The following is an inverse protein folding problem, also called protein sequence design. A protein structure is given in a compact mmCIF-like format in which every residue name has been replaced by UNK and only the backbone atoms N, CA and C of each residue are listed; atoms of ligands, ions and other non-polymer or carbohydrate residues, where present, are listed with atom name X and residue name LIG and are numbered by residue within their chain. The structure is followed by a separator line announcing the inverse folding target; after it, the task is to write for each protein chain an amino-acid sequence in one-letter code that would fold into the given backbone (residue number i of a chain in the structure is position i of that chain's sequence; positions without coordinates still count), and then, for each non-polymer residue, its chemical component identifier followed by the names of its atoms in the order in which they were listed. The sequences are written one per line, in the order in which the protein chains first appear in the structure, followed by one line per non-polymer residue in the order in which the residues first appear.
data_IF_367200077018
#
_entry.id   IF_367200077018
#
_cell.length_a   1.000
_cell.length_b   1.000
_cell.length_c   1.000
_cell.angle_alpha   90.00
_cell.angle_beta   90.00
_cell.angle_gamma   90.00
#
_symmetry.space_group_name_H-M   'P 1'
#
loop_
_entity.id
_entity.type
_entity.pdbx_description
1 polymer ?
#
# COMPACT_ATOMS: atom_id res chain seq x y z
N UNK A 1 5.10 -8.71 7.34
CA UNK A 1 5.00 -9.22 8.19
C UNK A 1 5.45 -10.64 8.12
N UNK A 2 5.39 -11.14 9.01
CA UNK A 2 5.90 -12.71 8.65
C UNK A 2 4.86 -13.95 8.98
N UNK A 3 4.65 -14.67 8.18
CA UNK A 3 3.79 -15.80 8.45
C UNK A 3 3.88 -16.59 7.88
N UNK A 4 3.92 -18.03 8.72
CA UNK A 4 4.11 -19.77 8.42
C UNK A 4 5.58 -19.39 7.96
N UNK A 5 6.32 -19.32 6.95
CA UNK A 5 7.35 -19.06 6.37
C UNK A 5 8.12 -17.57 5.44
N UNK A 6 7.16 -17.11 5.22
CA UNK A 6 7.38 -16.37 3.91
C UNK A 6 6.83 -14.90 5.04
N UNK A 7 7.60 -13.51 3.59
CA UNK A 7 7.38 -12.26 4.21
C UNK A 7 6.37 -12.25 3.29
N UNK A 8 5.26 -11.72 4.01
CA UNK A 8 3.74 -11.07 3.45
C UNK A 8 3.77 -9.27 3.03
N UNK A 9 3.70 -9.29 1.89
CA UNK A 9 3.60 -7.51 1.25
C UNK A 9 2.64 -6.71 1.76
N UNK A 10 3.35 -5.70 2.96
CA UNK A 10 2.74 -4.91 3.49
C UNK A 10 2.75 -3.22 3.36
N UNK A 11 3.90 -3.12 2.57
CA UNK A 11 4.33 -1.93 2.66
C UNK A 11 3.71 -1.04 1.04
N UNK A 12 2.48 -1.77 0.52
CA UNK A 12 1.47 -0.92 -0.80
C UNK A 12 2.01 -1.74 -2.02
N UNK A 13 1.53 -0.66 -3.41
CA UNK A 13 1.78 -0.76 -4.13
C UNK A 13 0.49 -2.05 -4.75
N UNK A 14 1.58 -2.79 -5.92
CA UNK A 14 0.34 -3.25 -6.32
C UNK A 14 -0.38 -4.55 -5.77
N UNK A 15 0.01 -5.35 -4.70
CA UNK A 15 -0.40 -5.74 -3.44
C UNK A 15 -1.75 -5.05 -3.07
N UNK A 16 -1.17 -3.56 -2.69
CA UNK A 16 -2.78 -2.73 -2.25
C UNK A 16 -4.15 -3.04 -3.15
N UNK A 17 -3.39 -2.69 -4.58
CA UNK A 17 -4.43 -2.96 -5.29
C UNK A 17 -5.23 -4.25 -5.39
N UNK A 18 -4.20 -5.42 -5.73
CA UNK A 18 -4.29 -6.51 -5.98
C UNK A 18 -6.10 -7.73 -4.42
N UNK A 19 -4.82 -7.16 -3.50
CA UNK A 19 -5.71 -7.65 -2.11
C UNK A 19 -6.75 -6.91 -1.67
N UNK A 20 -7.50 -7.54 -0.81
CA UNK A 20 -8.65 -6.68 -0.42
C UNK A 20 -8.02 -6.11 1.08
N UNK A 21 -9.07 -4.56 1.17
CA UNK A 21 -8.52 -3.70 1.83
C UNK A 21 -7.98 -4.16 3.25
N UNK A 22 -8.80 -5.36 3.97
CA UNK A 22 -9.01 -5.94 5.32
C UNK A 22 -7.13 -6.09 5.52
N UNK A 23 -6.90 -7.02 4.42
CA UNK A 23 -5.69 -7.53 4.50
C UNK A 23 -4.48 -6.47 5.02
N UNK A 24 -4.70 -5.33 4.16
CA UNK A 24 -3.50 -3.92 4.23
C UNK A 24 -3.74 -3.16 5.93
N UNK A 25 -5.00 -3.08 6.06
CA UNK A 25 -5.51 -3.03 7.05
C UNK A 25 -4.23 -3.63 8.65
N UNK A 26 -4.96 -5.23 8.57
CA UNK A 26 -4.40 -6.12 9.34
C UNK A 26 -2.85 -6.14 9.52
N UNK A 27 -2.22 -5.81 8.33
CA UNK A 27 -1.25 -5.88 8.19
C UNK A 27 -0.48 -4.78 8.60
N UNK A 28 -0.60 -4.05 8.65
CA UNK A 28 0.05 -2.39 9.14
C UNK A 28 -0.09 -2.52 11.13
N UNK A 29 -1.51 -2.87 11.23
CA UNK A 29 -2.08 -2.92 12.54
C UNK A 29 -0.85 -3.69 13.29
N UNK A 30 -0.82 -4.95 12.89
CA UNK A 30 0.42 -6.29 13.13
C UNK A 30 1.80 -5.67 13.16
N UNK A 31 1.68 -5.14 12.27
CA UNK A 31 3.62 -4.22 12.39
C UNK A 31 3.40 -3.34 13.67
N UNK A 32 2.94 -2.25 13.58
CA UNK A 32 2.53 -1.69 14.75
C UNK A 32 2.58 -2.23 16.09
N UNK A 33 1.33 -3.31 16.43
CA UNK A 33 1.37 -3.43 17.75
C UNK A 33 2.06 -4.81 18.23
N UNK A 34 2.34 -5.90 16.79
CA UNK A 34 3.11 -6.92 17.20
C UNK A 34 4.56 -6.80 17.17
N UNK A 35 4.68 -6.40 15.93
CA UNK A 35 6.34 -5.74 15.70
C UNK A 35 6.72 -4.65 16.31
N UNK A 36 5.90 -3.88 17.11
CA UNK A 36 6.36 -2.75 17.80
C UNK A 36 7.31 -1.88 16.94
N UNK A 37 6.89 -1.48 15.86
CA UNK A 37 7.50 -0.69 14.64
C UNK A 37 6.43 -0.23 13.79
N UNK A 38 7.27 1.44 13.15
CA UNK A 38 6.46 2.55 12.26
C UNK A 38 6.21 1.60 10.87
N UNK A 39 5.08 1.20 10.16
CA UNK A 39 4.99 1.17 9.26
C UNK A 39 5.13 1.75 7.93
N UNK A 40 5.96 1.52 6.67
CA UNK A 40 5.68 2.51 5.52
C UNK A 40 4.80 2.13 4.26
N UNK A 41 4.28 2.66 3.67
CA UNK A 41 3.61 2.42 2.31
C UNK A 41 3.88 3.55 1.57
N UNK A 42 4.03 2.36 0.39
CA UNK A 42 4.25 3.16 -0.92
C UNK A 42 3.34 3.32 -1.90
N UNK A 43 3.04 4.14 -3.25
CA UNK A 43 2.60 4.32 -4.05
C UNK A 43 2.82 4.76 -5.21
N UNK A 44 2.54 4.42 -6.73
CA UNK A 44 2.92 5.25 -7.57
C UNK A 44 2.33 6.35 -7.69
N UNK A 45 2.02 7.98 -8.33
CA UNK A 45 1.06 8.64 -8.74
C UNK A 45 -0.11 8.07 -9.65
N UNK A 46 0.30 7.08 -10.56
CA UNK A 46 -0.24 6.86 -11.44
C UNK A 46 -1.43 5.36 -11.28
N UNK A 47 -1.23 4.92 -9.58
CA UNK A 47 -2.07 4.28 -9.23
C UNK A 47 -3.36 5.12 -8.68
N UNK A 48 -3.91 6.79 -8.76
CA UNK A 48 -4.87 7.14 -7.98
C UNK A 48 -5.50 7.75 -9.56
N UNK A 49 -4.73 7.86 -11.21
CA UNK A 49 -5.74 7.27 -11.91
C UNK A 49 -6.22 6.71 -12.50
N UNK A 50 -7.56 6.19 -12.52
CA UNK A 50 -8.20 5.38 -13.06
C UNK A 50 -8.43 5.78 -15.12
N UNK A 51 -7.97 7.02 -14.72
CA UNK A 51 -8.63 7.02 -16.61
C UNK A 51 -6.99 7.57 -17.51
N UNK A 52 -5.71 7.29 -16.63
CA UNK A 52 -4.86 6.99 -17.70
C UNK A 52 -4.98 6.16 -18.83
N UNK A 53 -3.84 6.74 -19.51
CA UNK A 53 -4.27 6.25 -21.11
C UNK A 53 -3.79 4.62 -21.01
N UNK A 54 -4.48 3.84 -22.27
CA UNK A 54 -4.01 3.04 -22.19
C UNK A 54 -2.85 2.56 -23.27
N UNK A 55 -1.70 1.75 -22.47
CA UNK A 55 -0.67 1.14 -23.36
C UNK A 55 -0.98 0.27 -24.47
N UNK A 56 -0.89 0.37 -25.68
CA UNK A 56 -0.82 -0.35 -26.29
C UNK A 56 0.10 -1.47 -27.12
N UNK A 57 -0.30 -2.51 -26.87
CA UNK A 57 0.58 -3.71 -27.42
C UNK A 57 1.71 -4.21 -26.56
N UNK A 58 0.90 -3.78 -25.18
CA UNK A 58 1.53 -4.20 -23.98
C UNK A 58 0.52 -5.86 -23.86
N UNK A 59 2.01 -6.99 -23.51
CA UNK A 59 1.03 -8.25 -23.01
C UNK A 59 0.42 -8.26 -21.61
N UNK A 60 -0.64 -9.54 -22.06
CA UNK A 60 -1.42 -9.34 -20.68
C UNK A 60 -1.43 -9.24 -19.36
N UNK A 61 -0.05 -10.08 -18.99
CA UNK A 61 0.12 -9.62 -17.46
C UNK A 61 0.68 -8.08 -17.43
N UNK A 62 1.65 -7.78 -17.80
CA UNK A 62 1.83 -6.52 -18.06
C UNK A 62 0.33 -5.60 -17.86
N UNK A 63 -0.64 -5.79 -18.55
CA UNK A 63 -2.05 -5.32 -18.73
C UNK A 63 -2.81 -5.10 -16.97
N UNK A 64 -2.47 -6.32 -16.87
CA UNK A 64 -3.42 -6.85 -15.60
C UNK A 64 -2.61 -6.00 -14.48
N UNK A 65 -1.20 -6.09 -14.49
CA UNK A 65 -0.84 -5.83 -12.86
C UNK A 65 -1.03 -4.13 -13.18
N UNK A 66 -0.36 -3.64 -14.18
CA UNK A 66 -0.74 -1.82 -14.73
C UNK A 66 -2.43 -1.64 -14.19
N UNK A 67 -3.42 -2.38 -14.58
CA UNK A 67 -4.69 -1.73 -14.68
C UNK A 67 -5.40 -2.06 -13.67
N UNK A 68 -5.13 -3.88 -12.69
CA UNK A 68 -5.85 -3.93 -11.70
C UNK A 68 -6.30 -3.18 -10.47
N UNK A 69 -7.78 -3.09 -10.57
CA UNK A 69 -8.67 -2.62 -9.39
C UNK A 69 -8.30 -1.14 -9.45
N UNK A 70 -7.79 -0.15 -10.23
CA UNK A 70 -7.25 1.79 -10.31
C UNK A 70 -8.78 2.04 -9.77
N UNK A 71 -9.96 1.41 -10.03
CA UNK A 71 -11.04 2.31 -9.37
C UNK A 71 -11.10 2.62 -8.13
N UNK A 72 -10.64 1.35 -7.49
CA UNK A 72 -10.53 1.31 -5.96
C UNK A 72 -9.22 1.77 -5.03
N UNK A 73 -8.20 1.87 -5.48
CA UNK A 73 -7.04 2.38 -5.19
C UNK A 73 -7.74 3.94 -4.46
N UNK A 74 -7.71 4.86 -4.94
CA UNK A 74 -8.20 6.40 -4.19
C UNK A 74 -9.42 5.67 -3.16
N UNK A 75 -10.49 4.97 -3.33
CA UNK A 75 -11.61 5.11 -1.68
C UNK A 75 -11.28 3.84 -0.76
N UNK A 76 -9.65 3.03 -1.05
CA UNK A 76 -8.74 2.80 0.06
C UNK A 76 -7.66 3.50 0.36
N UNK A 77 -7.05 4.64 -0.26
CA UNK A 77 -6.24 5.01 0.18
C UNK A 77 -6.91 5.72 1.39
N UNK A 78 -7.79 6.65 0.93
CA UNK A 78 -8.75 7.56 2.01
C UNK A 78 -8.87 6.62 3.55
N UNK A 79 -9.40 5.62 2.87
CA UNK A 79 -9.66 4.65 4.62
C UNK A 79 -8.65 4.50 4.99
N UNK A 80 -7.19 4.44 4.39
CA UNK A 80 -5.80 3.58 4.52
C UNK A 80 -5.05 4.77 6.06
N UNK A 81 -5.51 6.20 5.00
CA UNK A 81 -4.90 7.59 5.53
C UNK A 81 -5.85 7.77 7.02
N UNK A 82 -7.22 7.49 7.14
CA UNK A 82 -8.38 7.87 8.22
C UNK A 82 -8.04 6.64 9.28
N UNK A 83 -7.25 5.25 8.86
CA UNK A 83 -7.41 4.08 10.05
C UNK A 83 -5.73 4.29 10.89
N UNK A 84 -5.29 4.80 10.53
CA UNK A 84 -3.59 5.01 11.05
C UNK A 84 -2.89 6.42 11.19
N UNK A 85 -2.36 6.94 11.82
CA UNK A 85 -1.50 8.12 12.47
C UNK A 85 -0.60 7.88 11.52
N UNK A 86 -0.30 9.07 10.47
CA UNK A 86 0.73 9.04 9.29
C UNK A 86 1.47 10.61 10.03
N UNK A 87 3.31 10.63 9.66
CA UNK A 87 3.68 11.22 10.44
C UNK A 87 4.89 11.35 9.06
N UNK A 88 5.89 12.19 9.06
CA UNK A 88 6.94 12.12 8.21
C UNK A 88 8.08 11.35 8.55
N UNK A 89 8.90 10.68 7.60
CA UNK A 89 9.39 9.47 7.93
C UNK A 89 10.84 9.94 8.64
N UNK A 90 11.24 11.12 8.75
CA UNK A 90 12.08 11.73 10.13
C UNK A 90 11.81 11.16 11.32
N UNK A 91 10.29 12.22 11.36
CA UNK A 91 10.34 12.44 12.97
C UNK A 91 9.63 10.74 13.34
N UNK A 92 9.61 9.96 12.21
CA UNK A 92 8.87 8.33 12.74
C UNK A 92 9.86 7.64 13.26
N UNK A 93 11.50 7.66 12.44
CA UNK A 93 12.70 6.74 12.11
C UNK A 93 13.41 7.62 13.27
N UNK A 94 14.15 9.13 13.44
CA UNK A 94 14.68 9.45 14.19
C UNK A 94 14.53 9.80 15.18
N UNK A 95 13.34 9.77 15.76
CA UNK A 95 13.04 10.16 16.92
C UNK A 95 12.56 12.06 17.15
N UNK A 96 11.69 12.58 17.17
CA UNK A 96 11.71 14.13 16.94
C UNK A 96 13.05 14.81 17.70
N UNK A 97 13.94 15.19 17.10
CA UNK A 97 14.81 16.44 17.26
C UNK A 97 14.42 17.76 16.71
N UNK A 98 12.64 17.90 17.17
CA UNK A 98 12.66 20.00 17.00
C UNK A 98 13.89 20.43 18.21
#
# INVERSE_FOLDING_TARGET
VRMFRANWPAGGGGYFRLLPYTISRWSIRHINNVDGKPAMFYFHPWELDPEQPRVRGAGAKSRFRHYLNLKRTEPRMRRLLADFCWDRVDRVFLGGTA
#
